data_IF_607481969513
#
_entry.id   IF_607481969513
#
_cell.length_a   1.000
_cell.length_b   1.000
_cell.length_c   1.000
_cell.angle_alpha   90.00
_cell.angle_beta   90.00
_cell.angle_gamma   90.00
#
_symmetry.space_group_name_H-M   'P 1'
#
loop_
_entity.id
_entity.type
_entity.pdbx_description
1 polymer ?
#
# COMPACT_ATOMS: atom_id res chain seq x y z
N UNK A 1 -17.35 -16.20 -17.53
CA UNK A 1 -16.10 -16.86 -17.33
C UNK A 1 -15.35 -15.73 -17.93
N UNK A 2 -14.65 -15.12 -17.50
CA UNK A 2 -13.55 -14.22 -18.63
C UNK A 2 -12.30 -14.69 -19.11
N UNK A 3 -11.75 -14.71 -19.84
CA UNK A 3 -10.59 -14.90 -20.47
C UNK A 3 -9.99 -14.23 -21.41
N UNK A 4 -8.83 -13.88 -20.64
CA UNK A 4 -7.52 -12.72 -21.44
C UNK A 4 -6.29 -13.93 -21.94
N UNK A 5 -5.99 -13.46 -23.11
CA UNK A 5 -5.13 -14.70 -23.64
C UNK A 5 -4.18 -13.65 -24.77
N UNK A 6 -2.87 -13.55 -24.17
CA UNK A 6 -1.78 -12.58 -24.57
C UNK A 6 -2.01 -11.37 -24.67
N UNK A 7 -2.50 -10.21 -23.78
CA UNK A 7 -3.02 -8.95 -23.83
C UNK A 7 -1.58 -8.05 -24.09
N UNK A 8 -1.69 -6.98 -25.46
CA UNK A 8 -0.48 -5.96 -25.39
C UNK A 8 -1.22 -4.75 -25.59
N UNK A 9 -0.65 -4.13 -24.87
CA UNK A 9 -1.17 -2.43 -24.84
C UNK A 9 0.25 -1.66 -25.02
N UNK A 10 0.28 -0.61 -25.95
CA UNK A 10 1.17 0.22 -26.17
C UNK A 10 0.12 1.82 -26.18
N UNK A 11 1.24 2.78 -25.76
CA UNK A 11 1.21 4.08 -26.28
C UNK A 11 2.53 4.82 -26.47
N UNK A 12 2.27 5.07 -28.30
CA UNK A 12 3.41 4.88 -28.67
C UNK A 12 4.54 4.08 -28.58
N UNK A 13 5.84 4.44 -28.22
CA UNK A 13 7.01 3.82 -28.06
C UNK A 13 6.55 2.92 -26.48
N UNK A 14 6.07 2.83 -25.79
CA UNK A 14 5.65 2.77 -24.60
C UNK A 14 4.68 1.41 -24.52
N UNK A 15 5.23 0.15 -24.26
CA UNK A 15 4.45 -0.64 -23.79
C UNK A 15 4.57 -1.19 -22.37
N UNK A 16 2.94 -1.02 -22.45
CA UNK A 16 2.21 -0.95 -20.85
C UNK A 16 1.40 -2.25 -20.70
N UNK A 17 0.88 -2.92 -21.36
CA UNK A 17 0.83 -4.30 -21.04
C UNK A 17 1.72 -5.22 -22.10
N UNK A 18 2.15 -6.17 -21.60
CA UNK A 18 3.06 -7.14 -21.91
C UNK A 18 2.72 -8.56 -22.27
N UNK A 19 2.30 -9.03 -22.71
CA UNK A 19 1.40 -10.19 -23.20
C UNK A 19 0.58 -11.05 -20.98
N UNK A 20 -0.63 -10.43 -21.17
CA UNK A 20 -1.18 -10.65 -20.06
C UNK A 20 -2.21 -11.64 -20.39
N UNK A 21 -2.07 -13.00 -20.09
CA UNK A 21 -3.00 -14.34 -19.63
C UNK A 21 -3.68 -13.98 -18.06
N UNK A 22 -4.98 -14.18 -18.26
CA UNK A 22 -5.91 -13.86 -16.74
C UNK A 22 -7.54 -14.65 -17.37
N UNK A 23 -7.83 -15.27 -16.73
CA UNK A 23 -8.94 -16.24 -16.45
C UNK A 23 -9.40 -15.87 -15.00
N UNK A 24 -10.95 -15.52 -14.97
CA UNK A 24 -12.02 -15.11 -14.32
C UNK A 24 -13.20 -15.88 -14.30
N UNK A 25 -13.29 -17.03 -13.13
CA UNK A 25 -14.42 -17.46 -12.90
C UNK A 25 -15.76 -16.82 -12.80
N UNK A 26 -17.12 -17.14 -13.09
CA UNK A 26 -18.30 -16.48 -12.60
C UNK A 26 -18.53 -16.62 -10.94
N UNK A 27 -18.71 -15.46 -10.72
CA UNK A 27 -18.74 -15.31 -8.94
C UNK A 27 -17.45 -14.84 -8.24
N UNK A 28 -16.44 -14.95 -9.28
CA UNK A 28 -15.19 -14.85 -8.78
C UNK A 28 -14.92 -13.35 -8.47
N UNK A 29 -14.18 -12.22 -6.88
CA UNK A 29 -13.54 -11.08 -7.15
C UNK A 29 -12.17 -11.37 -7.14
N UNK A 30 -11.33 -10.84 -8.35
CA UNK A 30 -10.06 -10.65 -8.35
C UNK A 30 -9.74 -9.07 -7.92
N UNK A 31 -9.22 -9.14 -7.29
CA UNK A 31 -8.46 -7.74 -7.06
C UNK A 31 -6.86 -7.68 -7.56
N UNK A 32 -6.43 -6.32 -8.02
CA UNK A 32 -5.69 -5.80 -9.07
C UNK A 32 -4.99 -4.76 -8.38
N UNK A 33 -3.37 -5.23 -7.70
CA UNK A 33 -2.58 -4.40 -6.59
C UNK A 33 -1.84 -4.09 -7.84
N UNK A 34 -0.83 -3.06 -7.42
CA UNK A 34 0.58 -2.47 -8.00
C UNK A 34 1.12 -1.18 -7.88
N UNK A 35 1.91 -1.01 -8.14
CA UNK A 35 2.35 0.90 -8.37
C UNK A 35 1.49 1.23 -9.44
N UNK A 36 1.46 3.06 -9.04
CA UNK A 36 0.93 3.66 -9.99
C UNK A 36 1.59 3.43 -11.68
N UNK A 37 0.98 3.40 -12.78
CA UNK A 37 1.54 3.42 -13.63
C UNK A 37 2.27 1.92 -14.53
N UNK A 38 1.52 1.22 -13.46
CA UNK A 38 1.89 -0.81 -13.77
C UNK A 38 0.76 -1.44 -15.17
N UNK A 39 0.05 -0.04 -15.25
CA UNK A 39 -1.16 -0.51 -16.63
C UNK A 39 -2.25 -1.70 -15.99
N UNK A 40 -2.56 -1.79 -14.57
CA UNK A 40 -3.98 -1.56 -13.81
C UNK A 40 -4.84 -1.35 -14.62
N UNK A 41 -5.46 0.30 -15.20
CA UNK A 41 -6.63 0.26 -15.04
C UNK A 41 -6.35 0.47 -16.92
N UNK A 42 -5.16 0.60 -17.59
CA UNK A 42 -5.15 0.47 -19.03
C UNK A 42 -5.62 -1.37 -19.32
N UNK A 43 -5.63 -2.23 -18.30
CA UNK A 43 -5.79 -3.84 -18.30
C UNK A 43 -7.47 -3.70 -17.91
N UNK A 44 -7.92 -3.29 -17.19
CA UNK A 44 -9.46 -2.85 -17.41
C UNK A 44 -10.25 -2.25 -18.38
N UNK A 45 -9.71 -0.82 -19.08
CA UNK A 45 -10.23 -0.36 -20.09
C UNK A 45 -10.09 -1.11 -21.21
N UNK A 46 -8.78 -2.34 -21.67
CA UNK A 46 -8.84 -3.06 -22.58
C UNK A 46 -10.13 -4.35 -22.42
N UNK A 47 -10.72 -4.29 -21.23
CA UNK A 47 -11.68 -5.68 -20.69
C UNK A 47 -12.64 -5.15 -21.45
N UNK A 48 -12.48 -3.70 -21.28
CA UNK A 48 -14.03 -2.83 -21.65
C UNK A 48 -14.15 -2.43 -23.79
N UNK A 49 -12.93 -2.60 -23.84
CA UNK A 49 -12.38 -2.22 -24.86
C UNK A 49 -12.63 -0.53 -24.83
N UNK A 50 -12.59 0.22 -23.96
CA UNK A 50 -12.44 1.76 -24.19
C UNK A 50 -11.23 2.12 -24.61
N UNK A 51 -9.68 1.64 -24.24
CA UNK A 51 -8.43 0.91 -25.17
C UNK A 51 -8.20 -0.52 -26.00
N UNK A 52 -8.23 0.29 -27.17
CA UNK A 52 -8.19 -1.04 -28.30
C UNK A 52 -6.59 -1.55 -27.67
N UNK A 53 -6.90 -2.96 -28.05
CA UNK A 53 -4.98 -3.61 -27.25
C UNK A 53 -4.64 -4.40 -28.63
N UNK A 54 -3.08 -3.97 -29.01
CA UNK A 54 -3.19 -4.30 -30.53
C UNK A 54 -3.12 -5.79 -30.35
N UNK A 55 -2.76 -6.46 -29.45
CA UNK A 55 -3.13 -8.36 -29.50
C UNK A 55 -3.68 -8.67 -28.55
N UNK A 56 -3.70 -9.88 -28.38
CA UNK A 56 -4.13 -10.82 -27.34
C UNK A 56 -5.96 -11.37 -27.87
N UNK A 57 -6.38 -12.08 -26.94
CA UNK A 57 -8.06 -12.39 -26.94
C UNK A 57 -8.62 -11.50 -26.00
N UNK A 58 -9.60 -11.69 -26.07
CA UNK A 58 -10.93 -11.14 -24.61
C UNK A 58 -12.28 -11.82 -24.77
N UNK A 59 -12.40 -12.80 -23.71
CA UNK A 59 -13.71 -13.63 -23.88
C UNK A 59 -14.26 -13.00 -22.72
N UNK A 60 -15.96 -12.90 -22.60
CA UNK A 60 -16.53 -12.49 -21.64
C UNK A 60 -17.67 -13.19 -21.79
N UNK A 61 -18.00 -13.93 -21.31
CA UNK A 61 -19.35 -15.27 -21.08
C UNK A 61 -18.78 -16.01 -22.51
N UNK A 62 -19.68 -16.36 -23.55
CA UNK A 62 -19.62 -16.94 -24.77
C UNK A 62 -19.19 -15.64 -26.12
N UNK A 63 -19.05 -14.30 -25.89
CA UNK A 63 -18.43 -13.55 -26.63
C UNK A 63 -16.69 -13.42 -27.00
N UNK A 64 -16.62 -13.92 -27.80
CA UNK A 64 -14.65 -13.54 -28.14
C UNK A 64 -14.31 -12.51 -28.91
N UNK A 65 -13.31 -11.70 -28.60
CA UNK A 65 -13.00 -10.43 -29.17
C UNK A 65 -11.14 -10.89 -29.22
N UNK A 66 -10.54 -10.72 -30.80
CA UNK A 66 -9.32 -11.08 -31.13
C UNK A 66 -9.16 -9.57 -31.70
N UNK A 67 -8.13 -9.20 -30.96
CA UNK A 67 -7.63 -7.99 -30.60
C UNK A 67 -7.29 -7.08 -32.17
N UNK A 68 -6.36 -8.39 -33.12
CA UNK A 68 -6.37 -7.86 -34.81
C UNK A 68 -7.35 -7.62 -35.77
N UNK A 69 -8.10 -8.88 -35.60
CA UNK A 69 -9.53 -9.40 -36.67
C UNK A 69 -10.68 -8.94 -36.37
N UNK A 70 -10.97 -8.38 -34.85
CA UNK A 70 -12.22 -7.67 -34.89
C UNK A 70 -12.71 -6.41 -35.18
N UNK A 71 -14.53 -6.40 -35.42
CA UNK A 71 -15.17 -5.91 -36.02
C UNK A 71 -15.49 -4.56 -35.07
N UNK A 72 -16.33 -3.69 -35.20
CA UNK A 72 -17.02 -2.65 -34.45
C UNK A 72 -18.04 -3.45 -33.49
N UNK A 73 -18.92 -4.42 -34.49
CA UNK A 73 -20.00 -4.76 -33.99
C UNK A 73 -19.36 -6.30 -32.83
N UNK A 74 -18.43 -6.35 -33.14
CA UNK A 74 -17.99 -7.39 -32.27
C UNK A 74 -17.96 -7.19 -30.47
N UNK A 75 -16.75 -5.95 -30.84
CA UNK A 75 -16.65 -4.82 -29.56
C UNK A 75 -17.61 -4.22 -29.00
N UNK A 76 -18.88 -3.75 -29.75
CA UNK A 76 -19.92 -3.18 -29.45
C UNK A 76 -20.70 -4.74 -28.57
N UNK A 77 -20.85 -5.80 -28.97
CA UNK A 77 -21.46 -6.89 -28.23
C UNK A 77 -20.68 -7.46 -26.98
N UNK A 78 -19.09 -7.86 -27.07
CA UNK A 78 -18.21 -7.97 -25.87
C UNK A 78 -19.10 -6.87 -24.92
N UNK A 79 -18.89 -5.30 -25.10
CA UNK A 79 -19.13 -3.98 -24.17
C UNK A 79 -20.33 -4.40 -23.53
N UNK A 80 -21.32 -4.92 -23.94
CA UNK A 80 -23.06 -5.46 -23.18
C UNK A 80 -21.96 -5.80 -22.28
N UNK A 81 -21.81 -7.15 -22.00
CA UNK A 81 -21.21 -7.97 -21.02
C UNK A 81 -20.62 -7.41 -19.52
N UNK A 82 -19.97 -6.16 -19.78
CA UNK A 82 -18.98 -5.98 -18.88
C UNK A 82 -19.42 -4.18 -18.84
N UNK A 83 -19.55 -3.84 -17.59
CA UNK A 83 -19.89 -2.46 -17.08
C UNK A 83 -18.36 -2.24 -16.18
N UNK A 84 -18.12 -0.58 -16.29
CA UNK A 84 -16.95 -0.15 -16.10
C UNK A 84 -17.64 0.70 -14.84
N UNK A 85 -16.87 1.24 -13.86
CA UNK A 85 -16.86 1.96 -12.33
C UNK A 85 -15.79 2.59 -12.54
N UNK A 86 -15.60 4.15 -12.62
CA UNK A 86 -14.23 5.06 -13.04
C UNK A 86 -13.97 5.63 -11.49
N UNK A 87 -12.75 6.27 -11.74
CA UNK A 87 -12.01 6.98 -10.21
C UNK A 87 -13.70 7.86 -9.85
N UNK A 88 -13.48 8.62 -10.91
CA UNK A 88 -14.13 9.83 -11.38
C UNK A 88 -15.92 10.02 -11.74
N UNK A 89 -16.27 9.27 -11.09
CA UNK A 89 -17.48 8.95 -10.90
C UNK A 89 -18.12 8.82 -12.95
N UNK A 90 -17.76 9.86 -13.69
CA UNK A 90 -18.69 9.99 -14.82
C UNK A 90 -19.92 10.10 -14.92
N UNK A 91 -20.64 10.68 -14.46
CA UNK A 91 -22.01 11.05 -14.17
C UNK A 91 -22.44 12.36 -15.24
N UNK A 92 -23.57 11.74 -15.93
CA UNK A 92 -24.19 13.24 -16.78
C UNK A 92 -24.78 14.23 -15.56
N UNK A 93 -23.57 14.99 -16.00
CA UNK A 93 -24.25 16.39 -15.19
C UNK A 93 -25.43 17.27 -15.52
N UNK A 94 -25.93 17.13 -16.82
CA UNK A 94 -27.47 17.46 -16.71
C UNK A 94 -28.39 16.83 -16.86
N UNK A 95 -28.09 15.46 -16.15
CA UNK A 95 -29.34 14.39 -15.83
C UNK A 95 -29.16 14.19 -14.27
N UNK A 96 -30.45 14.31 -13.35
CA UNK A 96 -30.27 13.24 -12.23
C UNK A 96 -30.07 12.32 -12.01
N UNK A 97 -30.54 11.90 -10.73
CA UNK A 97 -29.68 10.77 -10.37
C UNK A 97 -30.47 9.41 -10.75
N UNK A 98 -31.81 9.19 -10.99
CA UNK A 98 -32.66 8.56 -11.66
C UNK A 98 -32.27 8.88 -12.94
N UNK A 99 -32.59 9.32 -14.09
CA UNK A 99 -32.00 9.44 -15.07
C UNK A 99 -30.55 9.37 -15.89
N UNK A 100 -29.37 9.48 -14.74
CA UNK A 100 -28.18 9.06 -14.89
C UNK A 100 -28.26 7.52 -14.69
N UNK A 101 -29.05 6.59 -13.73
CA UNK A 101 -29.06 4.77 -13.76
C UNK A 101 -30.25 5.09 -15.30
N UNK A 102 -30.82 5.36 -15.52
CA UNK A 102 -31.63 4.83 -16.65
C UNK A 102 -31.22 5.68 -18.40
N UNK A 103 -30.42 6.23 -18.58
CA UNK A 103 -29.53 6.53 -19.57
C UNK A 103 -28.83 5.05 -20.51
N UNK A 104 -28.29 4.60 -19.84
CA UNK A 104 -27.65 3.20 -20.10
C UNK A 104 -29.31 2.15 -21.24
N UNK A 105 -29.90 2.44 -20.07
CA UNK A 105 -31.27 1.37 -20.30
C UNK A 105 -31.77 1.66 -21.36
N UNK A 106 -31.98 2.96 -21.51
CA UNK A 106 -33.02 3.57 -23.06
C UNK A 106 -31.86 4.04 -23.85
N UNK A 107 -30.70 3.99 -24.52
CA UNK A 107 -30.04 4.41 -25.09
C UNK A 107 -29.30 2.89 -25.54
N UNK A 108 -28.70 2.03 -25.20
CA UNK A 108 -28.12 0.71 -25.33
C UNK A 108 -28.99 -0.55 -25.33
N UNK A 109 -30.36 -0.35 -24.56
CA UNK A 109 -31.02 -1.83 -24.21
C UNK A 109 -32.52 -1.59 -24.71
N UNK A 110 -31.82 -0.49 -25.08
CA UNK A 110 -34.04 0.44 -26.05
C UNK A 110 -35.17 -0.34 -24.94
N UNK A 111 -34.98 0.06 -23.58
CA UNK A 111 -35.90 -0.39 -23.15
C UNK A 111 -36.93 0.75 -22.89
N UNK A 112 -38.64 0.21 -22.69
CA UNK A 112 -39.51 1.08 -22.51
C UNK A 112 -39.06 1.88 -21.14
N UNK A 113 -39.62 3.27 -21.10
CA UNK A 113 -39.72 4.40 -19.89
C UNK A 113 -39.86 3.72 -18.74
N UNK A 114 -41.32 3.08 -18.54
CA UNK A 114 -41.34 2.74 -17.00
C UNK A 114 -40.95 1.49 -16.49
N UNK A 115 -40.56 0.15 -17.46
CA UNK A 115 -39.44 -0.41 -17.16
C UNK A 115 -38.24 -0.09 -16.67
N UNK A 116 -37.65 0.87 -17.54
CA UNK A 116 -36.29 1.45 -17.30
C UNK A 116 -36.39 2.11 -16.08
N UNK A 117 -37.54 3.11 -15.40
CA UNK A 117 -37.39 3.54 -14.27
C UNK A 117 -37.80 2.38 -12.83
N UNK A 118 -38.52 1.66 -13.39
CA UNK A 118 -38.61 0.13 -12.00
C UNK A 118 -37.33 0.00 -11.89
N UNK A 119 -36.33 -0.40 -12.76
CA UNK A 119 -34.74 -1.45 -12.69
C UNK A 119 -33.86 -0.41 -12.13
N UNK A 120 -34.36 1.30 -12.87
CA UNK A 120 -33.31 2.09 -12.08
C UNK A 120 -33.79 2.37 -10.85
N UNK A 121 -34.94 2.68 -10.10
CA UNK A 121 -35.18 2.47 -8.78
C UNK A 121 -34.69 1.74 -7.89
N UNK A 122 -34.84 0.72 -8.23
CA UNK A 122 -34.69 -0.91 -7.84
C UNK A 122 -32.51 -0.86 -7.32
N UNK A 123 -31.87 -0.77 -8.26
CA UNK A 123 -30.56 -0.56 -8.12
C UNK A 123 -29.79 1.18 -7.30
N UNK A 124 -30.94 2.29 -7.31
CA UNK A 124 -30.76 3.37 -6.56
C UNK A 124 -31.41 3.11 -5.14
N UNK A 125 -32.39 2.04 -4.82
CA UNK A 125 -32.57 1.68 -3.46
C UNK A 125 -31.17 0.62 -2.96
N UNK A 126 -30.66 -0.49 -3.89
CA UNK A 126 -29.56 -1.25 -3.00
C UNK A 126 -28.17 -0.53 -2.84
N UNK A 127 -27.84 0.69 -3.58
CA UNK A 127 -27.00 1.14 -3.19
C UNK A 127 -27.31 2.67 -2.01
N UNK A 128 -28.35 3.07 -1.80
CA UNK A 128 -29.11 3.58 -0.36
C UNK A 128 -29.60 5.19 -1.15
N UNK A 129 -29.93 5.47 -2.69
CA UNK A 129 -29.96 6.52 -2.91
C UNK A 129 -31.55 6.79 -3.61
N UNK A 130 -32.33 6.56 -2.87
CA UNK A 130 -33.72 6.33 -3.20
C UNK A 130 -34.32 7.43 -2.55
N UNK A 131 -33.67 8.03 -1.98
CA UNK A 131 -34.00 9.76 -1.46
C UNK A 131 -33.46 10.91 -2.19
N UNK A 132 -32.76 10.70 -2.66
CA UNK A 132 -31.87 11.78 -3.69
C UNK A 132 -32.41 11.64 -5.40
N UNK A 133 -33.32 10.58 -5.68
CA UNK A 133 -33.56 10.51 -7.49
C UNK A 133 -33.74 11.65 -8.18
N UNK A 134 -34.27 12.89 -7.50
CA UNK A 134 -34.38 14.19 -8.21
C UNK A 134 -33.15 15.23 -8.43
N UNK A 135 -32.19 14.69 -7.40
CA UNK A 135 -30.77 15.65 -7.49
C UNK A 135 -30.07 15.47 -8.31
N UNK A 136 -29.53 16.91 -8.44
CA UNK A 136 -28.19 16.35 -9.71
C UNK A 136 -26.59 16.46 -9.16
N UNK A 137 -26.11 15.72 -10.08
CA UNK A 137 -24.48 14.99 -9.47
C UNK A 137 -23.75 16.13 -8.53
N UNK A 138 -23.92 17.73 -9.31
CA UNK A 138 -23.26 18.82 -8.39
C UNK A 138 -23.82 18.80 -7.12
N UNK A 139 -25.47 18.65 -6.60
CA UNK A 139 -25.41 18.44 -5.17
C UNK A 139 -25.47 17.19 -4.33
N UNK A 140 -24.74 16.15 -4.99
CA UNK A 140 -24.03 15.07 -4.11
C UNK A 140 -22.46 15.06 -3.54
N UNK A 141 -22.59 14.24 -2.62
CA UNK A 141 -20.81 14.10 -2.17
C UNK A 141 -20.51 12.90 -3.20
N UNK A 142 -18.88 13.59 -3.10
CA UNK A 142 -18.61 12.05 -3.66
C UNK A 142 -19.11 10.71 -3.91
N UNK A 143 -18.98 10.49 -2.52
CA UNK A 143 -19.31 8.58 -2.36
C UNK A 143 -20.61 8.82 -2.64
N UNK A 144 -21.76 9.91 -2.77
CA UNK A 144 -22.81 9.66 -3.26
C UNK A 144 -22.88 9.85 -4.89
N UNK A 145 -22.42 10.26 -5.56
CA UNK A 145 -21.94 10.30 -7.03
C UNK A 145 -21.41 8.73 -7.48
N UNK A 146 -20.36 8.07 -6.74
CA UNK A 146 -20.18 6.72 -7.01
C UNK A 146 -20.57 5.89 -6.91
N UNK A 147 -21.81 5.93 -5.73
CA UNK A 147 -22.95 5.06 -5.59
C UNK A 147 -23.69 4.83 -6.76
N UNK A 148 -24.51 6.35 -7.18
CA UNK A 148 -25.19 6.27 -8.00
C UNK A 148 -24.19 5.80 -9.72
N UNK A 149 -23.17 5.68 -10.02
CA UNK A 149 -22.33 5.08 -11.07
C UNK A 149 -22.45 3.57 -10.55
N UNK A 150 -22.26 3.13 -9.22
CA UNK A 150 -22.55 1.51 -9.21
C UNK A 150 -23.44 1.50 -9.84
N UNK A 151 -25.06 1.75 -9.10
CA UNK A 151 -25.65 1.38 -9.81
C UNK A 151 -26.33 1.90 -11.35
N UNK A 152 -26.05 2.87 -11.82
CA UNK A 152 -25.60 2.96 -13.60
C UNK A 152 -25.60 1.53 -13.99
N UNK A 153 -23.95 1.15 -13.12
CA UNK A 153 -23.84 -0.14 -14.18
C UNK A 153 -23.73 -0.96 -13.64
N UNK A 154 -24.90 -1.63 -12.46
CA UNK A 154 -25.68 -2.61 -11.83
C UNK A 154 -27.08 -2.86 -13.20
N UNK A 155 -27.31 -1.36 -13.55
CA UNK A 155 -28.44 -1.58 -13.76
C UNK A 155 -28.89 -2.24 -15.30
N UNK A 156 -27.73 -2.19 -16.24
CA UNK A 156 -27.85 -2.72 -17.41
C UNK A 156 -27.32 -4.13 -17.30
N UNK A 157 -27.03 -5.05 -16.02
CA UNK A 157 -27.10 -6.34 -15.95
C UNK A 157 -25.66 -7.01 -15.98
N UNK A 158 -24.86 -6.82 -15.98
CA UNK A 158 -23.52 -7.08 -17.11
C UNK A 158 -23.05 -8.34 -16.56
N UNK A 159 -21.87 -9.05 -17.38
CA UNK A 159 -21.51 -10.38 -16.83
C UNK A 159 -19.98 -9.84 -16.15
N UNK A 160 -19.65 -9.01 -15.87
CA UNK A 160 -18.67 -8.73 -14.83
C UNK A 160 -18.72 -6.92 -14.98
N UNK A 161 -18.55 -6.48 -13.32
CA UNK A 161 -18.07 -4.82 -12.98
C UNK A 161 -16.63 -5.18 -12.96
N UNK A 162 -16.45 -3.77 -13.22
CA UNK A 162 -14.82 -3.51 -13.37
C UNK A 162 -14.67 -2.23 -13.09
N UNK A 163 -14.11 -2.44 -11.86
CA UNK A 163 -13.78 -1.01 -11.00
C UNK A 163 -12.48 -0.79 -10.99
N UNK A 164 -12.28 0.60 -11.49
CA UNK A 164 -11.00 1.07 -11.59
C UNK A 164 -10.78 2.27 -10.65
N UNK A 165 -10.16 1.99 -9.81
CA UNK A 165 -10.12 2.84 -8.19
C UNK A 165 -11.07 3.49 -7.69
N UNK A 166 -12.04 3.18 -7.36
CA UNK A 166 -13.65 3.40 -6.96
C UNK A 166 -13.49 4.65 -6.03
N UNK A 167 -12.35 4.65 -4.95
CA UNK A 167 -12.26 5.15 -4.22
C UNK A 167 -11.45 6.05 -4.04
N UNK A 168 -10.47 6.19 -5.10
CA UNK A 168 -9.49 7.17 -5.19
C UNK A 168 -9.14 8.69 -5.24
N UNK A 169 -10.85 9.17 -5.47
CA UNK A 169 -11.02 10.66 -5.90
C UNK A 169 -12.10 11.05 -4.49
N UNK A 170 -12.63 10.31 -3.82
CA UNK A 170 -13.22 10.17 -2.37
C UNK A 170 -12.29 10.84 -0.73
N UNK A 171 -12.47 11.84 -0.36
CA UNK A 171 -12.50 12.04 1.09
C UNK A 171 -12.58 10.64 1.89
N UNK A 172 -11.98 10.98 2.77
CA UNK A 172 -11.44 9.86 3.71
C UNK A 172 -13.14 9.12 4.40
N UNK A 173 -13.70 10.14 4.65
CA UNK A 173 -14.95 10.22 5.46
C UNK A 173 -15.93 8.95 4.52
N UNK A 174 -15.88 9.69 2.83
CA UNK A 174 -16.92 8.69 1.88
C UNK A 174 -16.22 7.71 1.79
N UNK A 175 -15.20 7.02 1.94
CA UNK A 175 -14.18 5.77 1.37
C UNK A 175 -15.29 4.30 2.06
N UNK A 176 -15.85 4.58 3.13
CA UNK A 176 -16.54 3.37 4.07
C UNK A 176 -17.43 3.21 3.57
N UNK A 177 -18.12 4.35 3.06
CA UNK A 177 -19.63 4.08 2.71
C UNK A 177 -19.96 3.60 1.02
N UNK A 178 -18.88 3.68 -0.01
CA UNK A 178 -18.54 2.78 -0.88
C UNK A 178 -18.34 1.77 -0.66
N UNK A 179 -17.03 1.47 -0.09
CA UNK A 179 -16.74 0.13 0.16
C UNK A 179 -17.58 -0.58 0.42
N UNK A 180 -18.54 -0.39 1.50
CA UNK A 180 -19.47 -1.38 1.97
C UNK A 180 -20.46 -1.90 0.45
N UNK A 181 -20.76 -0.93 -0.35
CA UNK A 181 -21.62 -1.31 -1.56
C UNK A 181 -21.26 -2.06 -2.10
N UNK A 182 -19.50 -2.25 -2.32
CA UNK A 182 -19.33 -3.36 -2.85
C UNK A 182 -18.54 -4.63 -1.98
N UNK A 183 -18.65 -4.46 -0.76
CA UNK A 183 -18.88 -5.89 0.14
C UNK A 183 -20.30 -6.29 0.00
N UNK A 184 -21.02 -5.82 -0.04
CA UNK A 184 -22.60 -6.10 -0.54
C UNK A 184 -23.11 -6.86 -1.73
N UNK A 185 -22.04 -6.51 -3.01
CA UNK A 185 -22.19 -6.78 -4.21
C UNK A 185 -21.40 -8.26 -4.14
N UNK A 186 -20.34 -8.10 -2.82
CA UNK A 186 -19.42 -9.64 -3.27
C UNK A 186 -20.36 -10.78 -2.74
N UNK A 187 -20.89 -10.45 -1.43
CA UNK A 187 -21.75 -11.35 -0.68
C UNK A 187 -22.90 -11.30 -1.87
N UNK A 188 -23.50 -11.44 -2.74
CA UNK A 188 -24.44 -11.34 -4.02
C UNK A 188 -23.49 -12.22 -5.05
N UNK A 189 -22.49 -12.72 -4.96
CA UNK A 189 -21.76 -13.37 -5.96
C UNK A 189 -21.45 -12.78 -7.68
N UNK A 190 -21.56 -11.09 -7.30
CA UNK A 190 -21.33 -11.09 -8.66
C UNK A 190 -19.52 -11.07 -8.96
N UNK A 191 -19.44 -11.14 -10.30
CA UNK A 191 -17.73 -11.40 -10.88
C UNK A 191 -17.33 -10.07 -11.18
N UNK A 192 -16.19 -9.80 -10.45
CA UNK A 192 -15.49 -7.98 -10.25
C UNK A 192 -14.46 -8.08 -10.59
N UNK A 193 -13.66 -6.91 -10.93
CA UNK A 193 -12.42 -6.95 -11.19
C UNK A 193 -12.20 -5.48 -10.63
N UNK A 194 -11.03 -5.32 -9.69
CA UNK A 194 -11.29 -4.28 -9.21
C UNK A 194 -9.67 -3.95 -8.96
N UNK A 195 -9.45 -2.72 -9.43
CA UNK A 195 -8.07 -1.95 -8.91
C UNK A 195 -8.33 -1.02 -7.83
N UNK A 196 -7.49 -1.32 -7.29
CA UNK A 196 -7.42 -0.39 -5.47
C UNK A 196 -6.10 -0.56 -5.15
N UNK A 197 -5.79 0.38 -3.95
CA UNK A 197 -5.33 0.74 -2.88
C UNK A 197 -5.92 0.34 -1.73
N UNK A 198 -6.97 0.06 -1.50
CA UNK A 198 -7.21 -0.16 -0.17
C UNK A 198 -6.69 -1.74 0.11
N UNK A 199 -6.19 -2.29 0.21
CA UNK A 199 -5.58 -3.55 1.04
C UNK A 199 -6.13 -4.56 1.83
N UNK A 200 -6.71 -3.57 3.64
CA UNK A 200 -7.57 -4.18 3.82
C UNK A 200 -8.91 -4.64 3.59
N UNK A 201 -9.66 -4.03 2.43
CA UNK A 201 -10.52 -4.07 1.61
C UNK A 201 -10.75 -5.24 0.93
N UNK A 202 -9.09 -5.09 0.29
CA UNK A 202 -8.75 -6.11 -0.94
C UNK A 202 -8.50 -7.82 -0.22
N UNK A 203 -7.80 -7.76 0.93
CA UNK A 203 -8.45 -9.18 1.80
C UNK A 203 -9.36 -9.48 2.51
N UNK A 204 -10.81 -8.68 2.18
CA UNK A 204 -11.95 -8.66 3.28
C UNK A 204 -12.78 -9.37 2.07
N UNK A 205 -12.58 -9.07 0.74
CA UNK A 205 -13.61 -9.45 -0.44
C UNK A 205 -13.46 -9.91 -1.70
N UNK A 206 -11.60 -10.23 -1.51
CA UNK A 206 -10.77 -10.90 -2.68
C UNK A 206 -11.27 -12.58 -2.71
N UNK A 207 -11.54 -12.84 -4.03
CA UNK A 207 -11.36 -14.65 -4.03
C UNK A 207 -9.79 -14.58 -4.42
N UNK A 208 -9.05 -13.81 -5.30
CA UNK A 208 -8.02 -14.07 -5.45
C UNK A 208 -7.30 -12.43 -6.04
N UNK A 209 -6.23 -12.66 -5.36
CA UNK A 209 -5.13 -11.33 -5.62
C UNK A 209 -4.39 -11.40 -6.77
N UNK A 210 -3.89 -10.04 -7.45
CA UNK A 210 -3.40 -10.41 -8.46
C UNK A 210 -2.40 -8.98 -8.38
N UNK A 211 -0.59 -8.90 -8.06
CA UNK A 211 0.32 -8.07 -8.47
C UNK A 211 0.41 -7.61 -9.54
N UNK A 212 0.85 -6.71 -9.91
CA UNK A 212 1.30 -6.45 -11.63
C UNK A 212 2.45 -5.44 -11.78
N UNK A 213 3.40 -5.30 -12.19
CA UNK A 213 4.22 -4.46 -11.86
C UNK A 213 4.79 -4.58 -13.20
N UNK A 214 5.45 -3.58 -13.87
CA UNK A 214 5.88 -3.07 -15.16
C UNK A 214 5.07 -3.80 -16.87
N UNK A 215 3.78 -4.03 -16.38
CA UNK A 215 3.18 -4.64 -17.26
C UNK A 215 2.90 -5.90 -17.42
N UNK A 216 3.20 -6.67 -16.68
CA UNK A 216 3.16 -7.99 -16.39
C UNK A 216 2.81 -8.47 -15.02
N UNK A 217 1.68 -9.95 -14.76
CA UNK A 217 1.40 -9.91 -13.57
C UNK A 217 2.51 -11.00 -13.20
N UNK A 218 3.17 -10.52 -12.17
CA UNK A 218 4.35 -11.00 -11.50
C UNK A 218 3.70 -11.85 -10.03
N UNK A 219 2.93 -11.59 -9.70
CA UNK A 219 1.79 -12.75 -8.63
C UNK A 219 0.98 -13.08 -8.46
N UNK A 220 0.08 -13.82 -8.25
CA UNK A 220 -0.94 -14.11 -8.24
C UNK A 220 -1.56 -15.60 -6.76
N UNK A 221 -2.62 -15.13 -5.74
CA UNK A 221 -2.88 -16.21 -5.19
C UNK A 221 -4.24 -16.01 -4.23
N UNK A 222 -4.44 -16.65 -3.18
CA UNK A 222 -5.52 -15.72 -2.30
C UNK A 222 -4.66 -14.44 -1.42
N UNK A 223 -5.45 -13.98 -1.05
CA UNK A 223 -5.24 -12.88 0.17
C UNK A 223 -4.54 -12.90 0.77
N UNK A 224 -4.96 -14.07 1.36
CA UNK A 224 -3.66 -14.55 2.57
C UNK A 224 -1.96 -14.95 1.42
N UNK A 225 -1.28 -15.70 0.45
CA UNK A 225 -0.51 -15.69 0.10
C UNK A 225 -0.08 -15.16 -0.36
N UNK A 226 -1.03 -13.63 -1.11
CA UNK A 226 -0.60 -12.24 -1.44
C UNK A 226 -0.36 -11.24 -0.68
N UNK A 227 -1.34 -10.60 -0.20
CA UNK A 227 -0.98 -9.86 0.73
C UNK A 227 -0.64 -9.60 2.32
N UNK A 228 -0.07 -11.12 2.66
CA UNK A 228 0.38 -11.70 4.07
C UNK A 228 1.52 -12.13 3.93
N UNK A 229 1.36 -13.34 2.85
CA UNK A 229 2.78 -14.37 2.70
C UNK A 229 3.09 -14.30 1.35
N UNK A 230 3.83 -13.03 0.69
CA UNK A 230 4.26 -12.99 -0.64
C UNK A 230 5.16 -14.05 -0.83
N UNK A 231 5.25 -14.54 -1.93
CA UNK A 231 6.89 -15.44 -2.04
C UNK A 231 7.69 -14.74 -2.80
N UNK A 232 7.20 -13.43 -3.65
CA UNK A 232 7.80 -12.48 -4.80
C UNK A 232 8.47 -11.34 -4.01
N UNK A 233 9.42 -11.32 -4.53
CA UNK A 233 10.13 -10.18 -3.45
C UNK A 233 9.87 -8.70 -3.79
N UNK A 234 9.04 -8.82 -5.03
CA UNK A 234 8.80 -7.33 -5.53
C UNK A 234 7.52 -6.84 -4.99
N UNK A 235 6.51 -8.05 -4.64
CA UNK A 235 5.18 -8.04 -4.21
C UNK A 235 5.99 -7.45 -2.70
N UNK A 236 6.45 -8.36 -2.19
CA UNK A 236 6.67 -8.04 -0.30
C UNK A 236 7.10 -6.52 -0.64
N UNK A 237 7.86 -5.95 -1.27
CA UNK A 237 8.56 -4.57 -1.10
C UNK A 237 7.39 -3.41 -1.58
N UNK A 238 6.51 -4.01 -2.22
CA UNK A 238 5.04 -2.85 -2.44
C UNK A 238 4.43 -2.80 -1.87
N UNK A 239 4.09 -4.16 -0.90
CA UNK A 239 3.15 -3.43 0.34
C UNK A 239 3.76 -3.34 1.79
N UNK A 240 5.15 -2.88 1.16
CA UNK A 240 5.99 -2.75 2.48
C UNK A 240 5.87 -3.54 3.91
N UNK A 241 5.22 -4.67 3.27
CA UNK A 241 5.71 -5.61 4.24
C UNK A 241 7.58 -5.88 4.25
N UNK A 242 8.00 -4.96 4.56
CA UNK A 242 9.47 -4.96 4.96
C UNK A 242 9.00 -5.40 5.86
N UNK A 243 9.87 -6.69 6.68
CA UNK A 243 9.91 -7.92 7.52
C UNK A 243 9.59 -6.82 9.32
N UNK A 244 7.79 -7.40 9.57
CA UNK A 244 7.22 -6.67 10.49
C UNK A 244 8.31 -6.73 11.55
N UNK A 245 7.90 -5.43 12.44
CA UNK A 245 8.48 -5.48 13.58
C UNK A 245 8.38 -7.34 14.35
N UNK A 246 7.72 -7.91 14.28
CA UNK A 246 7.69 -8.87 14.58
C UNK A 246 8.69 -10.18 13.97
N UNK A 247 9.55 -9.70 12.82
CA UNK A 247 9.99 -10.82 12.31
C UNK A 247 12.14 -10.23 12.79
N UNK A 248 11.98 -9.37 13.77
CA UNK A 248 12.98 -8.92 14.58
C UNK A 248 12.68 -9.09 15.64
N UNK A 249 13.67 -9.66 16.60
CA UNK A 249 13.61 -9.85 17.90
C UNK A 249 14.98 -9.05 18.42
N UNK A 250 14.95 -8.29 19.89
CA UNK A 250 15.96 -7.22 20.25
C UNK A 250 16.67 -8.52 21.31
N UNK A 251 17.56 -9.04 21.52
CA UNK A 251 18.45 -9.62 22.47
C UNK A 251 19.04 -8.90 23.45
N UNK A 252 19.52 -9.30 24.59
CA UNK A 252 20.48 -8.87 25.38
C UNK A 252 21.45 -9.60 25.47
N UNK A 253 22.61 -9.02 25.78
CA UNK A 253 23.67 -9.60 25.56
C UNK A 253 24.93 -8.59 25.96
N UNK A 254 26.10 -9.23 26.01
CA UNK A 254 27.41 -8.47 26.39
C UNK A 254 28.65 -8.71 25.52
N UNK A 255 27.98 -8.61 24.59
CA UNK A 255 29.11 -9.38 23.23
C UNK A 255 29.49 -8.23 22.28
N UNK A 256 30.06 -7.09 23.42
CA UNK A 256 29.91 -5.84 22.76
C UNK A 256 31.12 -6.08 21.72
N UNK A 257 32.21 -6.89 21.75
CA UNK A 257 33.51 -6.55 20.66
C UNK A 257 32.65 -7.59 19.34
N UNK A 258 31.82 -8.59 19.62
CA UNK A 258 31.35 -9.27 18.49
C UNK A 258 30.70 -8.40 17.26
N UNK A 259 30.01 -7.14 18.11
CA UNK A 259 29.18 -6.23 17.74
C UNK A 259 29.68 -5.46 16.66
N UNK A 260 31.46 -5.08 16.67
CA UNK A 260 31.96 -3.97 16.29
C UNK A 260 31.93 -4.28 14.58
N UNK A 261 32.22 -5.57 14.26
CA UNK A 261 32.30 -5.58 12.61
C UNK A 261 31.15 -4.78 11.64
N UNK A 262 30.13 -5.33 12.16
CA UNK A 262 28.86 -4.49 12.16
C UNK A 262 28.03 -3.10 12.12
N UNK A 263 28.88 -2.33 13.52
CA UNK A 263 28.75 -1.25 13.47
C UNK A 263 29.63 -0.39 12.51
N UNK A 264 31.06 -0.78 12.22
CA UNK A 264 32.12 -0.45 11.04
C UNK A 264 31.04 -0.18 9.86
N UNK A 265 30.87 -1.11 9.31
CA UNK A 265 29.73 -1.47 8.11
C UNK A 265 28.16 -0.33 8.07
N UNK A 266 28.21 -0.46 8.92
CA UNK A 266 27.00 0.75 9.42
C UNK A 266 27.27 2.38 9.27
N UNK A 267 28.43 2.50 9.37
CA UNK A 267 28.57 3.90 9.46
C UNK A 267 29.49 4.30 10.13
N UNK A 268 29.82 3.60 11.46
CA UNK A 268 30.37 4.15 13.04
C UNK A 268 31.75 4.01 12.80
N UNK A 269 32.43 5.23 13.35
CA UNK A 269 33.86 5.17 13.31
C UNK A 269 34.50 4.89 14.44
N UNK A 270 34.66 3.57 14.28
CA UNK A 270 35.17 2.93 15.41
C UNK A 270 36.58 2.08 14.99
N UNK A 271 37.11 1.23 15.62
CA UNK A 271 38.44 0.79 15.73
C UNK A 271 38.06 -0.84 15.39
N UNK A 272 38.50 -1.23 14.43
CA UNK A 272 38.35 -2.92 14.69
C UNK A 272 38.39 -3.76 16.04
N UNK A 273 39.83 -3.45 16.47
CA UNK A 273 39.63 -3.97 17.79
C UNK A 273 39.42 -3.13 19.07
N UNK A 274 38.43 -1.90 18.90
CA UNK A 274 38.02 -1.67 20.35
C UNK A 274 37.82 -2.48 21.15
N UNK A 275 38.17 -2.06 22.22
CA UNK A 275 37.58 -3.09 23.41
C UNK A 275 36.57 -2.41 24.24
N UNK A 276 35.10 -3.11 24.84
CA UNK A 276 34.14 -2.68 25.42
C UNK A 276 34.30 -1.40 26.60
N UNK A 277 33.42 -0.63 25.99
CA UNK A 277 33.45 0.63 26.68
C UNK A 277 33.55 0.36 28.45
N UNK A 278 33.73 1.35 29.52
CA UNK A 278 33.92 1.16 30.90
C UNK A 278 32.68 1.75 31.14
N UNK A 279 32.02 0.63 32.00
CA UNK A 279 30.64 1.13 32.42
C UNK A 279 29.75 0.18 31.45
N UNK A 280 30.16 -0.44 30.77
CA UNK A 280 28.92 -1.09 30.29
C UNK A 280 27.81 -1.83 30.83
N UNK A 281 26.62 -1.17 30.60
CA UNK A 281 25.63 -2.18 31.16
C UNK A 281 24.99 -3.21 29.94
N UNK A 282 24.79 -2.95 29.57
CA UNK A 282 23.73 -3.83 28.31
C UNK A 282 24.01 -3.54 26.67
N UNK A 283 24.23 -4.69 25.82
CA UNK A 283 24.12 -5.13 24.44
C UNK A 283 22.62 -5.26 24.45
N UNK A 284 22.35 -4.40 23.01
CA UNK A 284 21.10 -4.80 22.41
C UNK A 284 21.07 -5.28 20.97
N UNK A 285 21.34 -6.40 20.75
CA UNK A 285 21.30 -7.45 19.48
C UNK A 285 20.22 -7.18 18.36
N UNK A 286 20.35 -6.68 17.73
CA UNK A 286 18.89 -6.86 16.85
C UNK A 286 18.86 -7.59 15.89
N UNK A 287 18.07 -8.76 16.18
CA UNK A 287 18.61 -10.02 15.41
C UNK A 287 17.23 -10.52 14.10
N UNK A 288 17.07 -10.50 12.92
CA UNK A 288 16.47 -11.28 12.33
C UNK A 288 15.86 -12.57 12.51
N UNK A 289 14.67 -12.88 12.89
CA UNK A 289 14.11 -14.22 13.42
C UNK A 289 14.08 -15.47 11.99
N UNK A 290 14.13 -14.78 10.77
CA UNK A 290 13.89 -15.71 9.15
C UNK A 290 15.58 -16.03 9.48
N UNK A 291 16.23 -15.46 9.45
CA UNK A 291 17.74 -15.51 8.74
C UNK A 291 18.61 -15.78 9.93
N UNK A 292 18.19 -15.24 11.52
CA UNK A 292 19.34 -15.68 12.78
C UNK A 292 20.45 -14.42 12.58
N UNK A 293 20.55 -13.69 11.50
CA UNK A 293 21.30 -12.61 11.17
C UNK A 293 21.49 -11.58 12.42
N UNK A 294 22.37 -11.19 12.61
CA UNK A 294 22.46 -9.74 13.61
C UNK A 294 22.39 -8.49 12.28
N UNK A 295 21.52 -7.68 12.14
CA UNK A 295 21.22 -6.76 11.46
C UNK A 295 21.30 -5.11 11.88
N UNK A 296 21.67 -5.07 13.25
CA UNK A 296 21.14 -4.12 13.97
C UNK A 296 21.99 -3.78 15.60
N UNK A 297 22.09 -3.24 16.09
CA UNK A 297 22.57 -3.16 17.75
C UNK A 297 23.04 -1.97 18.33
N UNK A 298 22.76 -2.06 19.85
CA UNK A 298 23.07 -0.85 20.34
C UNK A 298 23.84 -1.07 21.72
N UNK A 299 24.23 -0.47 22.46
CA UNK A 299 24.98 -0.40 23.70
C UNK A 299 24.34 0.81 24.60
N UNK A 300 24.04 0.39 26.24
CA UNK A 300 23.82 1.11 27.10
C UNK A 300 25.13 1.16 28.01
N UNK A 301 25.66 1.97 28.66
CA UNK A 301 26.65 2.93 29.43
C UNK A 301 26.49 3.11 30.59
N UNK A 302 27.02 3.25 31.62
CA UNK A 302 26.51 4.13 33.01
C UNK A 302 27.83 4.42 33.23
N UNK A 303 28.04 6.39 32.88
CA UNK A 303 29.34 6.90 33.08
C UNK A 303 28.98 8.34 33.60
N UNK A 304 30.37 8.56 34.21
CA UNK A 304 30.08 10.03 34.42
C UNK A 304 28.62 10.22 35.41
N UNK A 305 28.41 9.40 36.06
CA UNK A 305 27.45 9.19 37.30
C UNK A 305 25.60 9.49 36.19
N UNK A 306 26.00 8.80 35.09
CA UNK A 306 24.83 9.26 34.19
C UNK A 306 24.57 7.78 33.14
N UNK A 307 23.16 7.76 32.52
CA UNK A 307 23.11 6.92 31.66
C UNK A 307 23.40 7.30 29.87
N UNK A 308 23.76 6.53 29.60
CA UNK A 308 24.15 7.07 27.99
C UNK A 308 24.45 5.70 26.76
N UNK A 309 23.03 6.01 26.07
CA UNK A 309 23.57 4.91 24.75
C UNK A 309 24.62 5.52 23.75
N UNK A 310 25.74 4.74 24.22
CA UNK A 310 26.99 4.92 23.97
C UNK A 310 27.09 4.53 22.24
N UNK A 311 26.29 3.62 21.21
CA UNK A 311 26.36 2.91 19.86
C UNK A 311 24.77 2.76 19.52
N UNK A 312 24.56 2.98 18.27
CA UNK A 312 23.23 2.76 17.66
C UNK A 312 23.34 2.42 16.15
N UNK A 313 23.35 1.60 16.06
CA UNK A 313 23.39 0.98 14.22
C UNK A 313 22.62 0.13 13.31
N UNK A 314 22.32 0.41 12.69
CA UNK A 314 21.14 -0.43 11.82
C UNK A 314 21.94 -0.59 10.60
N UNK A 315 22.28 -1.79 9.86
CA UNK A 315 22.70 -2.22 8.78
C UNK A 315 21.85 -1.21 7.30
N UNK A 316 22.61 -0.80 7.11
CA UNK A 316 21.81 0.21 5.08
C UNK A 316 21.15 -0.53 4.96
N UNK A 317 20.30 -2.03 4.55
CA UNK A 317 19.39 -2.93 4.30
C UNK A 317 18.07 -2.74 5.14
N UNK A 318 18.16 -2.46 6.00
CA UNK A 318 17.42 -2.55 7.06
C UNK A 318 17.07 -1.27 7.96
N UNK A 319 17.62 0.24 7.49
CA UNK A 319 17.11 1.32 7.65
C UNK A 319 16.13 1.77 7.34
N UNK A 320 15.79 3.04 7.68
CA UNK A 320 14.12 3.38 7.01
C UNK A 320 12.44 2.37 7.79
N UNK A 321 12.72 1.67 8.87
CA UNK A 321 11.92 0.30 9.12
C UNK A 321 11.21 0.45 10.43
N UNK A 322 11.67 1.79 11.05
CA UNK A 322 11.41 1.98 12.73
C UNK A 322 12.36 0.98 13.77
N UNK A 323 13.01 0.33 12.88
CA UNK A 323 13.62 -0.73 13.92
C UNK A 323 14.65 0.27 14.74
N UNK A 324 15.15 1.58 14.48
CA UNK A 324 16.56 1.97 15.03
C UNK A 324 15.50 2.80 16.15
N UNK A 325 14.23 2.86 15.80
CA UNK A 325 13.41 3.28 16.75
C UNK A 325 12.58 2.76 18.15
N UNK A 326 12.80 1.53 18.04
CA UNK A 326 11.85 0.21 18.56
C UNK A 326 13.29 0.05 19.69
N UNK A 327 14.61 0.22 18.97
CA UNK A 327 15.77 -0.38 19.92
C UNK A 327 16.39 0.99 20.81
N UNK A 328 16.74 1.81 20.72
CA UNK A 328 16.33 3.10 21.53
C UNK A 328 15.00 3.13 22.64
N UNK A 329 14.06 2.54 22.12
CA UNK A 329 13.01 2.68 23.27
C UNK A 329 13.17 1.23 24.12
N UNK A 330 13.58 0.43 23.68
CA UNK A 330 13.88 -0.46 24.66
C UNK A 330 14.76 -0.13 25.46
N UNK A 331 15.70 0.39 24.86
CA UNK A 331 16.88 0.90 25.89
C UNK A 331 16.72 2.34 26.92
N UNK A 332 15.77 2.99 26.20
CA UNK A 332 15.42 4.12 27.11
C UNK A 332 14.17 3.16 27.95
N UNK A 333 13.22 2.26 27.97
CA UNK A 333 12.62 1.56 28.81
C UNK A 333 13.76 0.90 30.00
N UNK A 334 14.74 0.05 29.45
CA UNK A 334 15.43 -0.65 30.09
C UNK A 334 16.07 0.68 31.30
N UNK A 335 16.96 1.57 30.66
CA UNK A 335 17.47 2.93 31.65
C UNK A 335 16.31 2.89 33.00
N UNK A 336 15.29 3.14 32.41
CA UNK A 336 14.51 3.91 33.49
C UNK A 336 14.15 3.00 34.44
N UNK A 337 14.03 1.42 34.29
CA UNK A 337 13.78 0.24 35.44
C UNK A 337 14.85 0.18 36.09
N UNK A 338 16.22 0.60 35.61
CA UNK A 338 17.31 0.83 36.26
C UNK A 338 17.25 1.58 37.61
N UNK A 339 16.56 2.79 37.18
CA UNK A 339 16.56 4.47 37.83
C UNK A 339 16.56 5.15 37.40
N UNK A 340 17.27 5.33 36.28
CA UNK A 340 17.50 6.47 35.56
C UNK A 340 16.29 7.49 35.71
N UNK A 341 16.65 9.32 35.73
CA UNK A 341 15.70 9.46 35.08
C UNK A 341 15.85 10.46 34.46
N UNK A 342 17.03 10.24 33.64
CA UNK A 342 17.32 10.81 31.98
C UNK A 342 18.63 9.97 31.28
N UNK A 343 18.74 10.44 30.23
CA UNK A 343 19.39 9.60 29.27
C UNK A 343 20.07 10.41 28.94
N UNK A 344 21.47 10.14 27.75
CA UNK A 344 22.16 11.04 27.25
C UNK A 344 22.41 10.05 26.06
N UNK A 345 23.18 10.71 24.91
CA UNK A 345 23.41 10.19 23.65
C UNK A 345 24.58 10.99 22.98
N UNK A 346 25.42 11.18 22.26
CA UNK A 346 26.15 11.67 21.24
C UNK A 346 25.39 11.43 20.05
N UNK A 347 24.67 12.08 19.15
CA UNK A 347 24.11 11.77 17.33
C UNK A 347 25.08 12.22 16.54
N UNK A 348 25.16 11.59 15.86
CA UNK A 348 25.37 11.78 14.47
C UNK A 348 24.14 12.26 13.32
N UNK A 349 22.80 11.89 13.91
CA UNK A 349 21.92 12.18 12.82
C UNK A 349 20.71 12.51 14.25
N UNK A 350 20.72 14.09 14.52
CA UNK A 350 20.51 14.44 15.56
C UNK A 350 18.67 14.74 15.47
N UNK A 351 18.29 14.61 13.92
CA UNK A 351 17.06 15.02 13.79
C UNK A 351 16.60 13.48 13.89
N UNK A 352 16.69 12.18 13.82
CA UNK A 352 16.18 11.20 14.18
C UNK A 352 16.02 10.71 15.72
N UNK A 353 16.91 11.81 16.49
CA UNK A 353 17.08 11.69 18.11
C UNK A 353 15.85 13.21 18.08
N UNK A 354 15.15 13.63 17.59
CA UNK A 354 14.16 15.00 17.93
C UNK A 354 13.26 14.34 18.16
N UNK A 355 12.91 13.16 16.88
CA UNK A 355 11.02 12.32 16.56
C UNK A 355 11.64 11.58 17.78
N UNK A 356 11.91 11.32 18.85
CA UNK A 356 12.12 10.28 19.95
C UNK A 356 12.01 10.93 21.22
N UNK A 357 11.79 12.53 21.31
CA UNK A 357 12.01 13.66 22.01
C UNK A 357 13.22 13.80 22.79
N UNK A 358 14.00 13.14 22.48
CA UNK A 358 15.65 14.26 22.90
C UNK A 358 15.87 15.47 22.13
N UNK A 359 16.56 16.36 23.54
CA UNK A 359 16.92 17.66 23.29
C UNK A 359 18.25 17.67 23.20
N UNK A 360 18.86 18.54 22.42
CA UNK A 360 20.39 18.95 22.34
C UNK A 360 20.96 19.58 23.93
N UNK A 361 22.30 19.63 24.07
CA UNK A 361 22.48 20.02 25.75
C UNK A 361 24.25 20.75 25.04
N UNK A 362 23.94 21.93 25.84
CA UNK A 362 25.16 22.15 25.45
C UNK A 362 26.51 21.62 26.16
N UNK A 363 27.70 21.82 25.11
CA UNK A 363 28.99 21.35 26.02
C UNK A 363 29.26 21.11 27.39
N UNK A 364 29.14 22.36 28.20
CA UNK A 364 29.45 23.36 29.16
C UNK A 364 28.21 22.36 29.99
N UNK A 365 27.18 22.45 29.88
CA UNK A 365 26.00 21.69 30.91
C UNK A 365 25.42 19.76 30.86
N UNK A 366 26.64 19.63 29.52
CA UNK A 366 26.67 17.82 29.51
C UNK A 366 27.71 16.84 30.19
N UNK A 367 27.29 16.10 31.00
CA UNK A 367 28.49 15.29 31.49
C UNK A 367 29.20 14.94 30.69
N UNK A 368 31.36 14.48 30.87
CA UNK A 368 31.91 14.28 30.13
C UNK A 368 32.09 12.90 29.19
N UNK A 369 31.12 12.67 28.46
CA UNK A 369 30.01 11.15 27.84
C UNK A 369 30.80 11.28 26.55
N UNK A 370 31.59 12.54 25.92
CA UNK A 370 32.12 12.13 24.58
C UNK A 370 33.48 12.94 24.31
N UNK A 371 34.33 12.88 24.00
CA UNK A 371 35.62 13.07 23.59
C UNK A 371 35.57 13.83 21.89
N UNK A 372 34.02 14.17 21.25
CA UNK A 372 34.04 14.73 20.64
C UNK A 372 34.08 15.99 20.22
N UNK A 373 34.10 16.83 21.22
CA UNK A 373 34.48 18.34 21.31
C UNK A 373 35.72 18.19 21.18
N UNK A 374 36.44 17.62 21.29
CA UNK A 374 38.31 17.74 21.17
C UNK A 374 38.52 16.88 19.73
N UNK A 375 37.59 16.65 19.08
CA UNK A 375 37.78 15.72 17.62
C UNK A 375 37.91 16.96 16.65
N UNK A 376 39.39 16.76 15.82
CA UNK A 376 39.62 17.80 14.75
C UNK A 376 38.50 17.83 13.23
N UNK A 377 36.97 16.95 13.68
CA UNK A 377 36.12 16.94 12.50
C UNK A 377 35.13 17.90 13.32
N UNK A 378 34.71 18.13 14.19
CA UNK A 378 33.84 18.57 15.16
C UNK A 378 33.53 20.01 14.54
N UNK A 379 32.28 20.32 13.93
CA UNK A 379 31.93 21.74 12.81
C UNK A 379 32.81 21.35 11.62
N UNK A 380 33.51 20.80 11.23
CA UNK A 380 34.63 20.67 10.27
C UNK A 380 34.39 19.07 9.63
N UNK A 381 32.43 18.89 9.21
CA UNK A 381 32.89 17.62 8.24
C UNK A 381 32.04 16.67 9.53
N UNK A 382 31.41 16.93 11.07
CA UNK A 382 31.13 16.43 11.96
C UNK A 382 29.95 17.02 12.65
N UNK A 383 28.75 17.16 12.32
CA UNK A 383 27.75 17.87 13.09
C UNK A 383 27.03 16.78 14.34
N UNK A 384 27.55 16.01 15.15
CA UNK A 384 27.41 15.74 16.12
C UNK A 384 26.93 16.56 17.48
N UNK A 385 26.18 16.31 17.91
CA UNK A 385 25.22 16.73 19.04
C UNK A 385 25.26 15.80 20.18
N UNK A 386 24.88 16.84 21.33
CA UNK A 386 25.16 16.02 22.70
C UNK A 386 23.54 16.19 22.52
N UNK A 387 22.50 15.05 23.08
CA UNK A 387 21.41 14.98 23.21
C UNK A 387 21.01 14.47 24.69
N UNK A 388 20.19 14.77 25.51
CA UNK A 388 19.28 14.23 26.16
C UNK A 388 17.67 14.08 26.27
N UNK A 389 17.48 13.29 27.51
CA UNK A 389 15.69 12.86 27.63
C UNK A 389 15.53 12.78 28.94
N UNK A 390 14.61 13.24 29.15
CA UNK A 390 14.15 12.78 30.82
C UNK A 390 13.49 11.37 30.48
N UNK A 391 13.21 10.34 31.65
CA UNK A 391 12.53 9.22 31.26
C UNK A 391 11.56 9.02 31.93
#
# INVERSE_FOLDING_TARGET
MIKIENLHKSFGKLEVLKGIDLEVKKGEIVVIIGSSGTGKSTLLRCLNYLEKPEEGKITIGDITVDAKTCDKKQVNELRKHSAMIFQNYNLFLNKNVLQNVMEPLVTAKKMNKNETEKVAKHYLEQVGMSDKLKQYPATLSGGQQQRVAIARSLAVQPNVLLFDEPTSALDPEWVLEVLEVIRDLAKQHFTMIIVTHEMQFAKEVASRVIFMEKGVVVEEGTPEEVLENPKNSRTRAFLRLEKRKEDFKIVHSMNYEEMIPMFIEAGLEMEPNEKRPSGLLECYELIDNNTGKRVGGASLVYTCDEYVIKTVAIEKAYQGKGLGTDLVKTIMQDAKERGAKRIYLNAKVPEFYKTLGFTIVSHDEAPDISTCHLCHRYHNGCDSEIMMKDL
#
